data_IF_951384311250
#
_entry.id   IF_951384311250
#
_cell.length_a   1.000
_cell.length_b   1.000
_cell.length_c   1.000
_cell.angle_alpha   90.00
_cell.angle_beta   90.00
_cell.angle_gamma   90.00
#
_symmetry.space_group_name_H-M   'P 1'
#
loop_
_entity.id
_entity.type
_entity.pdbx_description
1 polymer ?
#
# COMPACT_ATOMS: atom_id res chain seq x y z
N UNK A 1 4.10 -18.36 22.16
CA UNK A 1 3.18 -17.56 21.59
C UNK A 1 3.25 -17.05 19.93
N UNK A 2 2.53 -17.63 19.38
CA UNK A 2 2.71 -17.04 18.10
C UNK A 2 1.35 -16.07 18.22
N UNK A 3 1.84 -15.01 17.68
CA UNK A 3 0.90 -13.63 17.63
C UNK A 3 -0.68 -14.44 16.89
N UNK A 4 -1.56 -13.77 16.93
CA UNK A 4 -2.87 -13.85 16.04
C UNK A 4 -2.79 -13.97 14.87
N UNK A 5 -3.13 -14.24 13.53
CA UNK A 5 -3.19 -13.95 12.63
C UNK A 5 -4.13 -12.65 12.41
N UNK A 6 -3.84 -11.38 11.58
CA UNK A 6 -4.17 -10.67 11.26
C UNK A 6 -5.07 -10.66 10.47
N UNK A 7 -6.11 -10.29 10.44
CA UNK A 7 -7.14 -11.03 9.74
C UNK A 7 -7.76 -10.29 8.46
N UNK A 8 -6.85 -9.10 8.46
CA UNK A 8 -7.18 -8.05 7.65
C UNK A 8 -5.99 -8.27 6.52
N UNK A 9 -6.00 -8.40 5.26
CA UNK A 9 -4.93 -8.44 3.98
C UNK A 9 -4.26 -7.00 4.70
N UNK A 10 -2.94 -7.24 4.62
CA UNK A 10 -1.54 -5.96 5.03
C UNK A 10 -0.59 -6.29 4.17
N UNK A 11 -0.13 -5.26 3.54
CA UNK A 11 1.48 -5.42 2.35
C UNK A 11 2.23 -4.84 3.50
N UNK A 12 3.70 -5.08 3.21
CA UNK A 12 4.43 -4.56 3.74
C UNK A 12 5.52 -3.45 2.75
N UNK A 13 4.95 -1.87 3.74
CA UNK A 13 5.66 -1.09 2.46
C UNK A 13 6.97 -1.19 2.59
N UNK A 14 7.68 -0.78 1.65
CA UNK A 14 9.31 -0.82 1.87
C UNK A 14 9.81 1.00 1.58
N UNK A 15 10.53 1.46 2.20
CA UNK A 15 10.82 3.28 2.08
C UNK A 15 12.50 3.17 1.76
N UNK A 16 12.77 4.26 0.85
CA UNK A 16 13.86 4.37 0.47
C UNK A 16 14.49 5.73 0.27
N UNK A 17 15.30 6.16 0.11
CA UNK A 17 16.10 7.45 0.47
C UNK A 17 15.27 8.95 0.89
N UNK A 18 13.98 9.36 0.34
CA UNK A 18 13.45 10.74 0.78
C UNK A 18 12.29 10.34 0.78
N UNK A 19 11.89 9.32 0.90
CA UNK A 19 10.59 8.39 1.64
C UNK A 19 10.91 7.90 2.91
N UNK A 20 12.34 7.15 3.05
CA UNK A 20 12.51 6.60 4.36
C UNK A 20 13.14 7.61 5.28
N UNK A 21 13.33 9.35 5.13
CA UNK A 21 14.09 10.33 5.01
C UNK A 21 12.83 11.01 5.69
N UNK A 22 11.91 10.92 5.15
CA UNK A 22 10.88 11.75 5.41
C UNK A 22 9.88 10.91 6.49
N UNK A 23 9.61 9.59 6.57
CA UNK A 23 8.93 8.85 7.58
C UNK A 23 9.81 8.43 8.83
N UNK A 24 11.16 8.22 8.76
CA UNK A 24 12.13 7.35 9.68
C UNK A 24 11.92 6.51 9.77
N UNK A 25 11.44 5.75 8.84
CA UNK A 25 10.86 4.13 8.92
C UNK A 25 11.87 3.81 7.63
N UNK A 26 12.27 2.11 7.50
CA UNK A 26 12.56 1.39 6.51
C UNK A 26 11.57 0.60 5.71
N UNK A 27 10.37 0.05 6.35
CA UNK A 27 9.35 -0.18 6.80
C UNK A 27 8.26 -0.11 7.47
N UNK A 28 7.40 -0.44 7.07
CA UNK A 28 6.23 -0.58 7.92
C UNK A 28 5.01 -1.35 7.37
N UNK A 29 4.24 -2.22 7.78
CA UNK A 29 3.02 -2.78 7.72
C UNK A 29 1.67 -1.84 7.57
N UNK A 30 1.16 -2.00 6.36
CA UNK A 30 -0.20 -1.10 6.42
C UNK A 30 -1.31 -2.04 5.88
N UNK A 31 -2.08 -2.20 6.48
CA UNK A 31 -3.68 -3.15 6.14
C UNK A 31 -4.02 -1.93 5.43
N UNK A 32 -4.80 -2.88 4.40
CA UNK A 32 -5.21 -2.39 3.14
C UNK A 32 -6.70 -2.20 3.72
N UNK A 33 -7.34 -0.81 3.44
CA UNK A 33 -8.70 -0.54 3.29
C UNK A 33 -9.37 -1.52 3.21
N UNK A 34 -10.44 -2.59 3.26
CA UNK A 34 -11.46 -3.85 2.36
C UNK A 34 -12.09 -2.65 1.62
N UNK A 35 -11.73 -2.92 0.32
CA UNK A 35 -12.81 -2.00 -0.51
C UNK A 35 -13.66 -3.50 -0.81
N UNK A 36 -14.40 -3.29 0.41
CA UNK A 36 -15.69 -4.55 -0.74
C UNK A 36 -16.56 -3.94 -1.88
N UNK A 37 -16.48 -4.05 -2.87
CA UNK A 37 -16.98 -3.72 -4.15
C UNK A 37 -18.52 -3.42 -3.10
N UNK A 38 -19.01 -2.21 -3.06
CA UNK A 38 -20.36 -2.13 -2.32
C UNK A 38 -21.26 -2.93 -3.18
N UNK A 39 -22.14 -3.90 -2.96
CA UNK A 39 -23.31 -3.74 -3.12
C UNK A 39 -24.36 -3.21 -1.84
N UNK A 40 -24.85 -2.30 -1.81
CA UNK A 40 -26.27 -2.31 -0.79
C UNK A 40 -26.93 -3.01 0.40
N UNK A 41 -26.46 -4.62 0.28
CA UNK A 41 -27.13 -4.90 1.04
C UNK A 41 -26.61 -6.21 2.12
N UNK A 42 -26.56 -5.60 3.76
CA UNK A 42 -26.62 -6.10 4.44
C UNK A 42 -27.36 -7.80 4.69
N UNK A 43 -26.59 -8.45 5.16
CA UNK A 43 -26.88 -10.08 5.58
C UNK A 43 -26.80 -10.93 3.96
N UNK A 44 -26.79 -12.21 4.75
CA UNK A 44 -26.47 -13.75 4.40
C UNK A 44 -26.09 -13.99 2.89
N UNK A 45 -25.01 -14.51 2.54
CA UNK A 45 -24.29 -15.56 2.08
C UNK A 45 -22.70 -15.74 1.89
N UNK A 46 -22.74 -16.49 2.66
CA UNK A 46 -21.22 -17.12 2.37
C UNK A 46 -20.99 -17.25 1.03
N UNK A 47 -20.09 -15.50 0.51
CA UNK A 47 -19.00 -16.24 -0.49
C UNK A 47 -17.65 -16.21 -0.45
N UNK A 48 -17.27 -16.89 -1.17
CA UNK A 48 -15.80 -17.58 -0.54
C UNK A 48 -14.87 -15.99 -0.65
N UNK A 49 -13.35 -16.25 0.15
CA UNK A 49 -13.13 -14.96 0.88
C UNK A 49 -13.24 -14.01 -1.08
N UNK A 50 -14.03 -13.12 -0.80
CA UNK A 50 -14.21 -12.22 -1.67
C UNK A 50 -12.93 -11.71 -1.55
N UNK A 51 -11.98 -11.78 -2.74
CA UNK A 51 -10.20 -10.80 -3.02
C UNK A 51 -10.80 -9.51 -2.39
N UNK A 52 -9.95 -9.09 -1.87
CA UNK A 52 -9.98 -7.61 -1.65
C UNK A 52 -8.97 -7.38 -2.74
N UNK A 53 -9.84 -5.85 -3.08
CA UNK A 53 -8.82 -5.29 -4.08
C UNK A 53 -8.89 -3.81 -3.96
N UNK A 54 -7.16 -3.37 -3.94
CA UNK A 54 -7.10 -2.11 -3.16
C UNK A 54 -5.63 -1.68 -3.92
N UNK A 55 -6.70 -0.50 -5.17
CA UNK A 55 -6.19 0.21 -6.28
C UNK A 55 -4.88 0.85 -5.83
N UNK A 56 -3.70 0.31 -6.41
CA UNK A 56 -2.20 0.75 -5.53
C UNK A 56 -1.71 2.68 -6.23
N UNK A 57 -2.87 2.83 -7.02
CA UNK A 57 -2.44 4.53 -7.22
C UNK A 57 -3.28 4.99 -5.79
N UNK A 58 -4.03 4.35 -5.04
CA UNK A 58 -5.17 5.02 -3.90
C UNK A 58 -4.14 4.93 -2.79
N UNK A 59 -3.13 3.89 -2.69
CA UNK A 59 -2.07 4.15 -1.89
C UNK A 59 -1.14 5.34 -1.81
N UNK A 60 -0.70 6.14 -2.80
CA UNK A 60 -0.09 7.44 -2.13
C UNK A 60 -0.89 7.84 -0.89
N UNK A 61 -1.81 8.20 -1.01
CA UNK A 61 -3.08 8.63 -0.73
C UNK A 61 -2.85 8.12 1.17
N UNK A 62 -3.11 6.56 1.02
CA UNK A 62 -3.69 5.95 2.43
C UNK A 62 -1.83 6.13 3.08
N UNK A 63 -0.94 6.35 2.97
CA UNK A 63 0.78 6.61 2.65
C UNK A 63 0.64 7.79 3.65
N UNK A 64 0.08 8.69 2.87
CA UNK A 64 0.21 10.34 3.22
C UNK A 64 -0.73 10.69 4.15
N UNK A 65 -2.15 10.01 4.54
CA UNK A 65 -2.84 10.01 5.67
C UNK A 65 -2.46 9.15 6.88
N UNK A 66 -1.30 8.28 6.57
CA UNK A 66 -0.73 8.18 8.03
C UNK A 66 0.20 8.49 8.30
N UNK A 67 1.12 9.56 7.80
CA UNK A 67 2.23 10.15 8.19
C UNK A 67 1.75 11.84 7.63
N UNK A 68 0.81 12.55 8.31
CA UNK A 68 0.18 13.21 7.83
C UNK A 68 1.21 14.95 8.17
N UNK A 69 2.24 14.53 9.12
CA UNK A 69 3.13 15.92 9.57
C UNK A 69 4.68 15.80 8.65
N UNK A 70 4.49 14.52 7.79
CA UNK A 70 6.08 14.60 6.95
C UNK A 70 5.62 14.91 5.55
N UNK A 71 7.32 15.17 5.31
CA UNK A 71 7.39 15.10 4.15
C UNK A 71 6.73 14.27 2.73
N UNK A 72 6.03 13.09 3.66
CA UNK A 72 5.77 12.13 2.59
C UNK A 72 4.96 11.99 1.56
N UNK A 73 3.80 12.90 1.66
CA UNK A 73 3.12 13.46 0.21
C UNK A 73 3.83 14.14 -0.63
N UNK A 74 4.72 14.54 -0.77
CA UNK A 74 5.49 15.38 -1.73
C UNK A 74 6.60 14.38 -2.30
N UNK A 75 7.24 13.52 -1.28
CA UNK A 75 8.02 12.73 -1.99
C UNK A 75 6.95 11.61 -2.90
N UNK A 76 6.23 10.89 -2.26
CA UNK A 76 5.16 9.93 -3.00
C UNK A 76 4.44 11.08 -4.47
N UNK A 77 4.46 11.96 -4.44
CA UNK A 77 4.00 12.64 -5.88
C UNK A 77 4.73 12.53 -6.98
N UNK A 78 5.96 12.12 -6.61
CA UNK A 78 7.09 12.27 -7.91
C UNK A 78 7.52 10.68 -7.52
N UNK A 79 7.53 9.84 -6.69
CA UNK A 79 7.86 8.40 -6.66
C UNK A 79 7.10 7.47 -7.93
N UNK A 80 7.97 6.47 -8.28
CA UNK A 80 7.30 5.42 -9.06
C UNK A 80 6.84 4.09 -8.15
N UNK A 81 6.86 2.90 -8.19
CA UNK A 81 6.32 1.55 -7.26
C UNK A 81 6.53 0.54 -8.35
N UNK A 82 7.49 -0.38 -7.01
CA UNK A 82 7.75 -1.60 -7.05
C UNK A 82 6.83 -2.69 -6.41
N UNK A 83 6.45 -3.31 -7.00
CA UNK A 83 5.62 -4.95 -5.88
C UNK A 83 6.15 -5.76 -6.54
N UNK A 84 6.16 -6.54 -4.94
CA UNK A 84 7.56 -7.63 -5.38
C UNK A 84 8.63 -7.96 -5.97
N UNK A 85 9.14 -6.89 -6.00
CA UNK A 85 10.58 -6.30 -6.55
C UNK A 85 10.10 -6.20 -8.24
N UNK A 86 9.04 -5.93 -8.93
CA UNK A 86 8.86 -5.77 -10.04
C UNK A 86 8.23 -4.11 -10.06
N UNK A 87 9.03 -3.36 -11.33
CA UNK A 87 8.68 -1.97 -11.28
C UNK A 87 7.28 -2.20 -11.81
N UNK A 88 6.28 -0.90 -11.49
CA UNK A 88 5.26 -1.11 -12.02
C UNK A 88 5.13 0.22 -13.12
N UNK A 89 4.71 -0.39 -14.40
CA UNK A 89 4.57 0.92 -15.07
C UNK A 89 3.33 1.96 -15.39
N UNK A 90 2.29 1.13 -14.98
CA UNK A 90 0.82 1.73 -14.88
C UNK A 90 0.19 1.45 -13.10
N UNK A 91 -0.03 2.31 -12.34
CA UNK A 91 -0.48 1.79 -11.53
C UNK A 91 -2.09 1.73 -10.81
N UNK A 92 -2.46 2.42 -11.91
CA UNK A 92 -4.23 2.40 -12.13
C UNK A 92 -4.82 0.81 -12.29
N UNK A 93 -3.56 0.09 -13.00
CA UNK A 93 -3.72 -1.45 -13.12
C UNK A 93 -4.18 -2.08 -12.97
N UNK A 94 -3.02 -1.89 -11.58
CA UNK A 94 -2.52 -2.42 -10.08
C UNK A 94 -2.95 -2.58 -8.72
N UNK A 95 -3.64 -4.15 -8.63
CA UNK A 95 -4.92 -4.18 -7.34
C UNK A 95 -4.09 -4.59 -6.49
N UNK A 96 -3.78 -4.20 -5.09
CA UNK A 96 -3.02 -5.10 -4.45
C UNK A 96 -4.25 -6.01 -3.49
N UNK A 97 -3.84 -7.17 -2.99
CA UNK A 97 -4.67 -8.23 -2.12
C UNK A 97 -4.34 -8.24 -0.53
N UNK A 98 -3.30 -7.92 -0.03
CA UNK A 98 -2.54 -8.39 0.74
C UNK A 98 -1.59 -9.31 0.85
N UNK A 99 -0.62 -9.40 1.94
CA UNK A 99 0.88 -10.38 1.46
C UNK A 99 2.13 -9.70 0.38
N UNK A 100 1.90 -8.49 -0.17
CA UNK A 100 2.97 -7.93 -1.12
C UNK A 100 3.37 -7.31 -0.08
N UNK A 101 5.21 -7.33 -1.09
CA UNK A 101 6.02 -6.16 -0.72
C UNK A 101 5.60 -4.99 -1.62
N UNK A 102 5.93 -3.84 -1.15
CA UNK A 102 5.47 -2.72 -2.10
C UNK A 102 6.72 -1.51 -1.66
N UNK A 103 7.11 -1.13 -2.33
CA UNK A 103 8.47 -0.18 -2.21
C UNK A 103 8.11 0.87 -2.94
N UNK A 104 8.62 1.92 -2.09
CA UNK A 104 8.65 3.51 -2.95
C UNK A 104 9.74 3.62 -3.32
N UNK A 105 9.79 3.80 -4.84
CA UNK A 105 10.98 4.36 -5.98
C UNK A 105 10.84 5.57 -6.32
N UNK A 106 11.44 6.14 -5.41
CA UNK A 106 12.01 7.72 -5.42
C UNK A 106 12.79 8.25 -6.53
N UNK A 107 12.71 9.35 -7.27
CA UNK A 107 13.57 9.60 -8.36
C UNK A 107 14.81 9.65 -7.99
N UNK A 108 15.39 9.23 -9.19
CA UNK A 108 17.25 9.07 -8.91
C UNK A 108 17.42 10.41 -9.03
N UNK A 109 17.85 11.14 -8.38
CA UNK A 109 18.51 12.65 -8.57
C UNK A 109 20.06 11.57 -8.95
N UNK A 110 19.86 11.95 -10.49
CA UNK A 110 21.41 11.41 -11.12
C UNK A 110 22.43 12.17 -10.31
N UNK A 111 23.67 11.39 -9.92
CA UNK A 111 25.58 12.23 -9.91
C UNK A 111 26.05 11.81 -10.89
#
# INVERSE_FOLDING_TARGET
MAEPPSNFPEITVLYFAGASTATGLTSEQVPLPATRPDTHTSMFVADPPSRIRFPLSALAALLAARHPSTGLADVLAHSSWAVNEEMVDDPEKVFLSGGEEVAVICPVSGG
#
